data_IF_452214646440
#
_entry.id   IF_452214646440
#
_cell.length_a   1.000
_cell.length_b   1.000
_cell.length_c   1.000
_cell.angle_alpha   90.00
_cell.angle_beta   90.00
_cell.angle_gamma   90.00
#
_symmetry.space_group_name_H-M   'P 1'
#
loop_
_entity.id
_entity.type
_entity.pdbx_description
1 polymer ?
#
# COMPACT_ATOMS: atom_id res chain seq x y z
N UNK A 1 -32.91 3.49 -2.66
CA UNK A 1 -33.30 3.05 -4.12
C UNK A 1 -32.48 1.76 -4.34
N UNK A 2 -32.60 0.42 -4.22
CA UNK A 2 -31.52 -0.84 -4.28
C UNK A 2 -31.29 -0.77 -5.78
N UNK A 3 -31.83 -0.23 -7.24
CA UNK A 3 -31.28 -0.21 -8.49
C UNK A 3 -30.14 0.97 -8.93
N UNK A 4 -30.31 1.87 -7.64
CA UNK A 4 -29.45 2.78 -8.20
C UNK A 4 -27.99 2.66 -7.54
N UNK A 5 -27.82 1.61 -6.74
CA UNK A 5 -26.74 0.95 -6.17
C UNK A 5 -26.00 -0.35 -7.34
N UNK A 6 -26.74 -0.82 -7.60
CA UNK A 6 -26.44 -2.14 -8.46
C UNK A 6 -26.02 -1.02 -9.99
N UNK A 7 -26.63 -0.23 -10.06
CA UNK A 7 -25.85 0.79 -11.27
C UNK A 7 -24.13 1.47 -11.21
N UNK A 8 -23.84 1.81 -9.75
CA UNK A 8 -23.09 2.13 -9.61
C UNK A 8 -21.77 1.24 -9.46
N UNK A 9 -22.15 0.03 -8.82
CA UNK A 9 -21.15 -0.94 -8.64
C UNK A 9 -21.06 -1.41 -9.98
N UNK A 10 -21.74 -1.82 -10.87
CA UNK A 10 -21.72 -1.98 -12.48
C UNK A 10 -20.60 -1.13 -13.16
N UNK A 11 -21.50 0.12 -12.92
CA UNK A 11 -19.88 1.47 -13.44
C UNK A 11 -18.70 1.17 -12.82
N UNK A 12 -17.95 0.99 -11.14
CA UNK A 12 -16.96 0.98 -11.08
C UNK A 12 -16.27 -0.47 -11.88
N UNK A 13 -16.90 -1.23 -11.63
CA UNK A 13 -16.60 -2.42 -12.50
C UNK A 13 -15.95 -2.42 -13.71
N UNK A 14 -17.19 -2.10 -14.29
CA UNK A 14 -16.77 -1.51 -16.00
C UNK A 14 -15.24 -0.25 -16.02
N UNK A 15 -15.93 0.62 -15.34
CA UNK A 15 -14.20 1.55 -15.33
C UNK A 15 -12.92 0.77 -14.87
N UNK A 16 -12.97 0.32 -13.64
CA UNK A 16 -12.01 -0.76 -12.65
C UNK A 16 -11.55 -2.01 -14.54
N UNK A 17 -11.87 -2.35 -15.06
CA UNK A 17 -11.87 -3.57 -16.05
C UNK A 17 -10.68 -2.33 -17.67
N UNK A 18 -11.57 -1.23 -17.69
CA UNK A 18 -10.89 -0.47 -19.01
C UNK A 18 -10.09 0.18 -18.39
N UNK A 19 -9.78 0.73 -16.87
CA UNK A 19 -8.24 0.98 -16.23
C UNK A 19 -7.43 -0.13 -16.43
N UNK A 20 -7.77 -1.34 -16.06
CA UNK A 20 -6.70 -2.54 -16.03
C UNK A 20 -6.33 -2.58 -17.67
N UNK A 21 -6.99 -2.69 -18.48
CA UNK A 21 -6.72 -3.06 -19.98
C UNK A 21 -5.57 -1.29 -20.52
N UNK A 22 -6.23 -0.47 -19.97
CA UNK A 22 -5.08 0.75 -20.19
C UNK A 22 -3.48 0.64 -19.45
N UNK A 23 -3.61 0.15 -18.24
CA UNK A 23 -2.91 -0.24 -17.43
C UNK A 23 -1.69 -1.30 -18.34
N UNK A 24 -2.30 -1.90 -19.10
CA UNK A 24 -1.29 -2.95 -19.74
C UNK A 24 -1.04 -2.80 -21.24
N UNK A 25 -1.91 -1.70 -21.65
CA UNK A 25 -1.56 -1.59 -23.50
C UNK A 25 -0.32 0.27 -23.01
N UNK A 26 -0.67 1.10 -22.04
CA UNK A 26 0.20 2.11 -21.57
C UNK A 26 0.85 1.79 -20.47
N UNK A 27 2.94 2.40 -20.90
CA UNK A 27 3.58 2.37 -20.49
C UNK A 27 4.85 3.00 -21.42
N UNK A 28 6.26 2.89 -20.64
CA UNK A 28 7.78 3.19 -21.60
C UNK A 28 7.67 3.18 -23.36
N UNK A 29 6.42 1.65 -23.93
CA UNK A 29 5.95 1.79 -25.30
C UNK A 29 4.62 1.43 -25.30
N UNK A 30 3.81 2.20 -26.13
CA UNK A 30 2.83 1.66 -26.29
C UNK A 30 2.46 0.51 -27.03
N UNK A 31 1.68 -0.57 -26.41
CA UNK A 31 1.76 -1.76 -27.26
C UNK A 31 -0.34 -1.73 -27.57
N UNK A 32 -0.69 -2.21 -28.87
CA UNK A 32 -1.87 -1.86 -28.99
C UNK A 32 -2.37 -3.31 -28.31
N UNK A 33 -3.81 -3.19 -28.46
CA UNK A 33 -4.61 -4.21 -27.82
C UNK A 33 -4.63 -5.16 -28.29
N UNK A 34 -4.59 -5.68 -29.85
CA UNK A 34 -4.40 -7.41 -29.93
C UNK A 34 -3.57 -8.06 -29.81
N UNK A 35 -2.50 -7.27 -29.53
CA UNK A 35 -0.74 -8.21 -29.14
C UNK A 35 -1.13 -8.14 -27.52
N UNK A 36 -1.20 -7.51 -26.33
CA UNK A 36 -2.23 -7.81 -25.18
C UNK A 36 -3.24 -8.47 -25.01
N UNK A 37 -4.13 -8.90 -25.74
CA UNK A 37 -4.79 -10.23 -25.90
C UNK A 37 -4.48 -11.45 -26.45
N UNK A 38 -3.36 -11.43 -27.35
CA UNK A 38 -2.78 -12.73 -28.22
C UNK A 38 -1.56 -13.20 -26.88
N UNK A 39 -1.06 -12.01 -26.27
CA UNK A 39 -0.10 -12.42 -25.08
C UNK A 39 -0.77 -12.77 -24.06
N UNK A 40 -2.06 -12.46 -23.68
CA UNK A 40 -2.77 -13.40 -22.30
C UNK A 40 -2.84 -14.91 -22.62
N UNK A 41 -3.24 -15.02 -23.99
CA UNK A 41 -3.59 -16.18 -25.10
C UNK A 41 -2.65 -17.06 -24.74
N UNK A 42 -0.85 -16.72 -25.20
CA UNK A 42 0.07 -17.98 -24.55
C UNK A 42 -0.17 -17.97 -26.55
N UNK A 43 -0.79 -16.73 -27.53
CA UNK A 43 -0.12 -17.25 -29.12
C UNK A 43 0.88 -16.23 -29.43
N UNK A 44 1.26 -15.39 -28.68
CA UNK A 44 2.31 -14.21 -28.98
C UNK A 44 3.60 -14.63 -28.58
N UNK A 45 5.20 -14.76 -28.71
CA UNK A 45 5.94 -15.21 -27.83
C UNK A 45 7.31 -14.23 -28.48
N UNK A 46 6.93 -12.75 -28.36
CA UNK A 46 7.56 -11.64 -29.03
C UNK A 46 8.20 -10.77 -27.53
N UNK A 47 8.86 -10.31 -27.49
CA UNK A 47 9.68 -8.83 -26.26
C UNK A 47 8.55 -8.76 -25.69
N UNK A 48 7.60 -8.35 -26.31
CA UNK A 48 6.26 -6.99 -26.03
C UNK A 48 5.32 -8.21 -25.20
N UNK A 49 5.16 -9.71 -25.38
CA UNK A 49 4.75 -10.66 -24.64
C UNK A 49 5.08 -10.81 -23.36
N UNK A 50 6.36 -10.79 -23.38
CA UNK A 50 7.29 -11.06 -21.77
C UNK A 50 7.31 -9.90 -20.94
N UNK A 51 7.36 -8.81 -21.33
CA UNK A 51 7.12 -7.13 -20.65
C UNK A 51 5.69 -6.47 -20.30
N UNK A 52 4.77 -7.68 -20.85
CA UNK A 52 3.51 -7.86 -20.39
C UNK A 52 3.44 -8.70 -19.34
N UNK A 53 3.70 -10.03 -19.43
CA UNK A 53 3.54 -10.93 -18.86
C UNK A 53 4.10 -10.99 -17.45
N UNK A 54 5.29 -10.45 -17.67
CA UNK A 54 6.49 -10.55 -16.13
C UNK A 54 6.32 -8.68 -15.60
N UNK A 55 5.85 -7.94 -16.12
CA UNK A 55 6.05 -6.63 -15.77
C UNK A 55 4.94 -5.84 -15.21
N UNK A 56 4.02 -5.63 -16.42
CA UNK A 56 2.79 -4.90 -16.46
C UNK A 56 1.51 -5.71 -15.70
N UNK A 57 0.69 -7.03 -15.91
CA UNK A 57 0.29 -7.92 -15.52
C UNK A 57 0.27 -7.58 -13.96
N UNK A 58 1.78 -8.37 -13.32
CA UNK A 58 1.73 -8.69 -12.10
C UNK A 58 1.63 -6.73 -11.13
N UNK A 59 2.57 -5.89 -11.96
CA UNK A 59 2.17 -4.10 -11.46
C UNK A 59 0.50 -4.40 -11.32
N UNK A 60 0.04 -4.11 -12.41
CA UNK A 60 -1.55 -4.44 -12.33
C UNK A 60 -2.48 -5.07 -11.45
N UNK A 61 -2.15 -6.20 -11.19
CA UNK A 61 -2.79 -7.02 -10.02
C UNK A 61 -2.73 -6.89 -9.08
N UNK A 62 -1.07 -6.17 -8.40
CA UNK A 62 -0.60 -5.90 -7.34
C UNK A 62 -1.50 -4.70 -7.16
N UNK A 63 -1.37 -3.46 -8.67
CA UNK A 63 -2.63 -2.84 -7.68
C UNK A 63 -3.80 -2.35 -7.60
N UNK A 64 -4.37 -3.35 -8.29
CA UNK A 64 -5.89 -3.75 -7.83
C UNK A 64 -6.33 -4.40 -6.46
N UNK A 65 -5.11 -5.30 -6.11
CA UNK A 65 -5.00 -5.77 -4.76
C UNK A 65 -4.73 -5.01 -3.38
N UNK A 66 -4.28 -4.06 -3.73
CA UNK A 66 -3.68 -2.79 -2.84
C UNK A 66 -4.76 -2.02 -3.05
N UNK A 67 -5.24 -1.77 -3.79
CA UNK A 67 -6.41 -0.43 -4.10
C UNK A 67 -8.08 -1.14 -3.42
N UNK A 68 -8.01 -2.09 -3.65
CA UNK A 68 -8.67 -3.29 -3.05
C UNK A 68 -8.83 -3.23 -1.15
N UNK A 69 -7.75 -3.59 -1.14
CA UNK A 69 -7.39 -3.24 0.30
C UNK A 69 -7.14 -1.91 1.25
N UNK A 70 -6.48 -0.92 0.67
CA UNK A 70 -7.10 0.45 0.74
C UNK A 70 -8.17 0.39 1.15
N UNK A 71 -9.59 0.13 0.20
CA UNK A 71 -10.60 0.58 0.25
C UNK A 71 -11.42 -0.40 0.82
N UNK A 72 -11.64 -1.36 1.47
CA UNK A 72 -11.67 -2.20 2.73
C UNK A 72 -11.36 -1.69 3.77
N UNK A 73 -10.21 -1.34 3.96
CA UNK A 73 -9.58 -0.76 5.44
C UNK A 73 -10.19 0.30 5.51
N UNK A 74 -9.87 1.68 4.85
CA UNK A 74 -11.11 2.61 4.60
C UNK A 74 -12.39 2.53 5.13
N UNK A 75 -13.24 1.63 4.64
CA UNK A 75 -14.49 1.42 5.02
C UNK A 75 -15.08 0.46 6.75
N UNK A 76 -14.08 0.28 6.73
CA UNK A 76 -13.67 -0.78 8.58
C UNK A 76 -13.26 0.58 9.08
N UNK A 77 -12.52 1.32 9.36
CA UNK A 77 -12.02 2.13 9.62
C UNK A 77 -13.06 3.69 9.97
N UNK A 78 -13.96 3.70 8.42
CA UNK A 78 -15.07 5.06 8.54
C UNK A 78 -16.13 4.11 9.05
N UNK A 79 -16.26 3.07 9.42
CA UNK A 79 -17.57 2.33 9.88
C UNK A 79 -17.43 2.74 11.10
N UNK A 80 -16.19 1.93 12.02
CA UNK A 80 -16.06 2.08 13.51
C UNK A 80 -15.55 3.29 14.04
N UNK A 81 -14.93 4.17 13.52
CA UNK A 81 -14.78 5.67 13.92
C UNK A 81 -16.30 6.35 13.53
N UNK A 82 -17.27 6.27 12.71
CA UNK A 82 -18.21 6.61 11.79
C UNK A 82 -18.20 8.07 11.65
N UNK A 83 -16.89 8.11 11.06
CA UNK A 83 -16.63 9.38 10.88
C UNK A 83 -15.74 9.28 9.35
N UNK A 84 -16.64 9.79 7.83
CA UNK A 84 -16.54 9.00 6.82
C UNK A 84 -15.19 10.22 6.24
N UNK A 85 -14.38 11.15 7.27
CA UNK A 85 -12.88 11.44 7.02
C UNK A 85 -11.70 10.64 7.65
N UNK A 86 -12.10 9.29 8.47
CA UNK A 86 -11.44 9.30 8.81
C UNK A 86 -10.58 7.95 7.70
N UNK A 87 -9.23 7.92 8.43
CA UNK A 87 -8.08 7.02 7.18
C UNK A 87 -7.64 6.27 7.53
N UNK A 88 -6.98 4.72 7.61
CA UNK A 88 -5.98 4.02 7.74
C UNK A 88 -4.70 4.22 8.25
N UNK A 89 -4.15 5.65 7.87
CA UNK A 89 -2.89 5.78 7.13
C UNK A 89 -2.67 6.74 8.54
N UNK A 90 -3.60 7.17 8.83
CA UNK A 90 -3.86 8.19 10.16
C UNK A 90 -2.57 7.91 11.72
N UNK A 91 -2.67 6.16 11.47
CA UNK A 91 -2.16 5.59 12.66
C UNK A 91 -0.68 5.55 12.70
N UNK A 92 -0.26 5.94 11.72
CA UNK A 92 1.18 5.91 11.65
C UNK A 92 2.08 4.46 10.71
N UNK A 93 1.35 3.75 10.35
CA UNK A 93 1.17 2.57 9.79
C UNK A 93 2.13 2.42 8.85
N UNK A 94 2.25 3.48 8.03
CA UNK A 94 2.92 3.68 6.65
C UNK A 94 4.63 4.15 8.07
N UNK A 95 4.40 4.99 8.72
CA UNK A 95 6.12 5.10 9.49
C UNK A 95 6.30 3.97 9.78
N UNK A 96 5.45 3.27 10.54
CA UNK A 96 6.12 1.71 11.59
C UNK A 96 6.01 0.80 10.44
N UNK A 97 5.96 1.05 8.86
CA UNK A 97 6.24 -0.27 7.94
C UNK A 97 7.87 0.09 8.02
N UNK A 98 7.76 1.80 7.20
CA UNK A 98 9.33 2.15 6.43
C UNK A 98 10.04 1.83 7.51
N UNK A 99 10.15 2.25 8.45
CA UNK A 99 11.30 2.11 10.23
C UNK A 99 11.22 0.75 10.12
N UNK A 100 10.49 0.09 9.72
CA UNK A 100 10.99 -1.64 10.23
C UNK A 100 11.96 -2.24 8.87
N UNK A 101 10.97 -1.55 7.96
CA UNK A 101 11.93 -2.07 7.21
C UNK A 101 13.64 -1.44 6.68
N UNK A 102 13.72 0.06 6.88
CA UNK A 102 15.17 0.55 7.46
C UNK A 102 15.66 -0.21 8.56
N UNK A 103 15.32 -0.94 9.65
CA UNK A 103 15.95 -1.89 10.56
C UNK A 103 16.30 -2.74 10.36
N UNK A 104 15.18 -3.66 9.69
CA UNK A 104 15.61 -5.21 8.69
C UNK A 104 17.10 -4.78 7.49
N UNK A 105 17.16 -3.83 7.10
CA UNK A 105 18.08 -3.62 6.23
C UNK A 105 19.54 -3.35 7.28
N UNK A 106 19.67 -2.31 7.89
CA UNK A 106 20.75 -1.87 8.87
C UNK A 106 21.63 -2.65 9.44
N UNK A 107 20.19 -3.23 10.63
CA UNK A 107 20.47 -4.24 11.54
C UNK A 107 20.76 -5.60 11.56
N UNK A 108 19.41 -6.08 10.49
CA UNK A 108 19.66 -7.42 10.15
C UNK A 108 20.11 -7.85 8.83
N UNK A 109 20.38 -6.91 8.15
CA UNK A 109 21.46 -7.20 6.68
C UNK A 109 20.22 -7.76 5.60
N UNK A 110 18.74 -7.84 6.23
CA UNK A 110 18.07 -7.92 5.10
C UNK A 110 18.39 -7.54 3.34
N UNK A 111 18.70 -8.55 2.89
CA UNK A 111 18.43 -7.84 1.39
C UNK A 111 17.58 -8.77 0.40
N UNK A 112 16.26 -9.25 0.57
CA UNK A 112 15.74 -9.97 0.00
C UNK A 112 14.00 -9.09 0.00
N UNK A 113 13.87 -9.26 -0.96
CA UNK A 113 12.11 -8.63 -0.74
C UNK A 113 10.80 -9.25 -0.31
N UNK A 114 11.29 -10.60 0.36
CA UNK A 114 10.42 -10.79 0.83
C UNK A 114 10.48 -10.24 2.40
N UNK A 115 11.79 -10.11 2.68
CA UNK A 115 12.00 -9.79 3.99
C UNK A 115 11.91 -8.43 4.17
N UNK A 116 12.10 -7.44 3.11
CA UNK A 116 11.58 -6.11 2.96
C UNK A 116 9.73 -6.03 3.30
N UNK A 117 9.11 -6.98 2.94
CA UNK A 117 7.94 -7.29 3.01
C UNK A 117 6.91 -7.96 4.47
N UNK A 118 7.81 -8.43 5.01
CA UNK A 118 7.76 -8.94 6.32
C UNK A 118 8.60 -7.79 7.23
N UNK A 119 9.20 -7.24 7.33
CA UNK A 119 9.56 -6.22 8.09
C UNK A 119 8.63 -5.26 7.96
N UNK A 120 8.53 -4.83 7.13
CA UNK A 120 7.40 -3.63 6.53
C UNK A 120 6.00 -4.18 7.18
N UNK A 121 5.53 -5.02 6.97
CA UNK A 121 3.98 -5.92 7.42
C UNK A 121 4.27 -5.75 9.11
N UNK A 122 5.55 -6.44 9.83
CA UNK A 122 5.61 -6.45 11.36
C UNK A 122 5.58 -4.74 12.17
N UNK A 123 6.48 -4.29 11.39
CA UNK A 123 6.50 -2.62 11.75
C UNK A 123 5.17 -1.92 11.40
N UNK A 124 4.36 -2.28 10.76
CA UNK A 124 2.63 -1.57 10.85
C UNK A 124 2.44 -2.41 11.68
N UNK A 125 1.96 -2.99 12.14
CA UNK A 125 1.30 -3.81 13.22
C UNK A 125 1.69 -3.81 14.45
N UNK A 126 3.17 -3.55 14.53
CA UNK A 126 3.34 -3.06 15.86
C UNK A 126 3.01 -1.62 16.28
N UNK A 127 3.40 -0.77 15.16
CA UNK A 127 2.84 0.56 15.24
C UNK A 127 1.48 0.43 15.81
N UNK A 128 0.95 0.33 14.79
CA UNK A 128 -1.00 0.24 15.17
C UNK A 128 -1.01 -0.17 16.49
N UNK A 129 -0.42 -1.32 17.12
CA UNK A 129 -0.83 -1.82 18.11
C UNK A 129 -0.06 -1.18 19.10
N UNK A 130 0.43 -0.27 19.65
CA UNK A 130 1.17 0.72 20.10
C UNK A 130 0.28 2.00 19.83
N UNK A 131 -0.01 2.43 19.07
CA UNK A 131 -0.24 3.70 18.87
C UNK A 131 -2.41 3.56 19.21
N UNK A 132 -2.62 2.32 18.94
CA UNK A 132 -4.15 1.50 19.64
C UNK A 132 -3.73 1.75 21.37
N UNK A 133 -2.62 0.72 22.08
CA UNK A 133 -2.10 1.42 23.70
C UNK A 133 -2.33 2.62 23.85
N UNK A 134 -1.65 3.26 23.39
CA UNK A 134 -1.13 4.98 24.05
C UNK A 134 -2.48 5.41 23.63
N UNK A 135 -3.51 5.53 22.88
CA UNK A 135 -4.71 6.26 22.15
C UNK A 135 -5.53 5.77 23.35
N UNK A 136 -5.69 4.64 24.01
CA UNK A 136 -6.49 4.45 24.38
C UNK A 136 -6.38 3.93 26.20
N UNK A 137 -5.29 4.41 26.84
CA UNK A 137 -5.09 4.66 28.37
C UNK A 137 -6.01 5.99 28.96
N UNK A 138 -6.58 6.59 28.33
CA UNK A 138 -7.60 7.30 28.94
C UNK A 138 -8.71 6.95 29.61
N UNK A 139 -9.00 5.89 29.43
CA UNK A 139 -10.24 5.13 29.88
C UNK A 139 -11.41 5.08 29.17
N UNK A 140 -11.93 3.78 29.23
CA UNK A 140 -13.47 3.48 28.92
C UNK A 140 -14.05 3.14 27.13
N UNK A 141 -13.89 4.42 27.03
CA UNK A 141 -14.12 4.62 25.60
C UNK A 141 -12.80 5.11 24.30
N UNK A 142 -12.63 4.25 23.37
CA UNK A 142 -11.82 4.94 21.81
C UNK A 142 -12.44 6.31 21.61
N UNK A 143 -11.48 7.32 22.36
CA UNK A 143 -12.12 8.66 21.91
C UNK A 143 -10.81 8.73 20.49
N UNK A 144 -11.78 9.68 19.58
CA UNK A 144 -10.60 9.47 18.54
C UNK A 144 -9.64 10.12 18.48
N UNK A 145 -9.93 11.55 19.31
CA UNK A 145 -8.71 12.77 19.01
C UNK A 145 -7.95 11.87 19.80
N UNK A 146 -7.15 11.65 20.90
CA UNK A 146 -6.36 11.08 21.61
C UNK A 146 -5.29 10.10 20.58
N UNK A 147 -6.48 9.25 19.82
CA UNK A 147 -5.79 8.04 19.09
C UNK A 147 -5.10 8.71 17.98
N UNK A 148 -6.23 9.64 17.21
CA UNK A 148 -5.36 10.67 16.04
C UNK A 148 -4.39 10.83 16.95
N UNK A 149 -3.77 11.80 17.79
CA UNK A 149 -2.45 12.73 18.13
C UNK A 149 -1.49 11.25 18.65
N UNK A 150 -1.62 10.41 19.05
CA UNK A 150 -0.72 9.79 19.31
C UNK A 150 0.10 8.80 18.63
N UNK A 151 -1.34 8.79 16.94
CA UNK A 151 -0.75 8.56 15.32
C UNK A 151 0.39 9.14 14.80
N UNK A 152 -0.18 10.59 15.05
CA UNK A 152 1.06 11.38 14.36
C UNK A 152 2.46 11.82 15.51
N UNK A 153 2.53 11.40 16.83
CA UNK A 153 2.96 11.40 17.68
C UNK A 153 4.41 10.43 17.06
N UNK A 154 3.94 9.71 17.22
CA UNK A 154 4.28 8.58 16.98
C UNK A 154 5.27 8.24 15.46
N UNK A 155 4.31 8.51 14.15
CA UNK A 155 5.13 9.07 13.08
C UNK A 155 5.96 10.00 13.12
N UNK A 156 5.81 10.91 13.87
CA UNK A 156 7.15 12.10 13.60
C UNK A 156 8.21 11.50 14.24
N UNK A 157 8.15 10.77 15.71
CA UNK A 157 9.31 9.91 16.16
C UNK A 157 9.82 8.81 15.22
N UNK A 158 9.57 8.16 14.50
CA UNK A 158 9.70 7.04 13.63
C UNK A 158 10.34 7.42 12.60
N UNK A 159 10.23 8.70 12.06
CA UNK A 159 10.45 9.25 10.74
C UNK A 159 11.71 9.67 11.23
N UNK A 160 11.73 10.71 12.08
CA UNK A 160 12.95 10.92 13.10
C UNK A 160 14.15 10.03 12.80
N UNK A 161 14.03 8.78 13.68
CA UNK A 161 14.86 7.92 14.23
C UNK A 161 15.25 7.32 12.37
N UNK A 162 13.91 7.14 12.04
CA UNK A 162 14.65 6.44 10.25
C UNK A 162 15.58 7.59 9.31
N UNK A 163 14.82 8.83 9.43
CA UNK A 163 16.18 9.83 9.16
C UNK A 163 17.46 9.84 10.20
N UNK A 164 17.74 9.42 11.21
CA UNK A 164 19.31 9.92 11.68
C UNK A 164 19.54 8.71 10.96
N UNK A 165 19.16 7.20 10.92
CA UNK A 165 19.78 5.66 10.36
C UNK A 165 20.28 6.28 9.29
N UNK A 166 19.35 6.80 8.12
CA UNK A 166 19.60 7.36 6.86
C UNK A 166 21.09 8.32 6.67
N UNK A 167 21.08 8.96 7.61
CA UNK A 167 22.27 10.14 7.09
C UNK A 167 23.03 9.61 8.19
N UNK A 168 23.03 8.23 8.46
CA UNK A 168 24.89 7.87 9.23
C UNK A 168 25.11 6.56 8.26
N UNK A 169 24.61 6.08 7.42
CA UNK A 169 24.11 5.23 6.40
C UNK A 169 24.45 5.24 4.87
N UNK A 170 25.30 5.60 4.55
CA UNK A 170 24.78 6.33 2.99
C UNK A 170 24.28 5.36 2.16
N UNK A 171 24.39 3.97 2.07
CA UNK A 171 23.84 2.93 1.39
C UNK A 171 22.54 2.62 1.73
N UNK A 172 22.15 2.83 2.71
CA UNK A 172 20.58 2.94 2.87
C UNK A 172 19.70 3.97 2.34
N UNK A 173 20.24 5.19 2.30
CA UNK A 173 19.89 6.26 1.45
C UNK A 173 19.33 5.95 -0.36
N UNK A 174 20.54 4.72 -0.74
CA UNK A 174 20.51 4.48 -2.02
C UNK A 174 19.41 3.58 -2.31
N UNK A 175 18.91 2.64 -1.36
CA UNK A 175 18.13 1.23 -1.43
C UNK A 175 17.10 2.09 -1.02
N UNK A 176 16.37 2.78 -0.64
CA UNK A 176 15.07 3.78 -0.54
C UNK A 176 14.69 4.18 -1.38
N UNK A 177 15.45 4.90 -2.65
CA UNK A 177 15.23 6.02 -3.18
C UNK A 177 14.81 4.65 -4.60
N UNK A 178 15.60 3.47 -4.61
CA UNK A 178 15.19 2.79 -5.99
C UNK A 178 14.80 1.65 -5.74
#
# INVERSE_FOLDING_TARGET
TPPRRGLWLLASIVILMLVMAASLMLGAKAIPFSVVWQSLLGEHSNADSILILESRLPRTLIGVLAGAALGLSGAVIQALTRNPLADPGILGVNAGASFAVVIGITIFGVHAIHGYMLSAFIGAMITTLVVYWVGTQGGGRVDPLPLKLSGVAIEIFLHGISTGISLTHPQVYNRVRF
#
